data_IF_431811975444
#
_entry.id   IF_431811975444
#
_cell.length_a   1.000
_cell.length_b   1.000
_cell.length_c   1.000
_cell.angle_alpha   90.00
_cell.angle_beta   90.00
_cell.angle_gamma   90.00
#
_symmetry.space_group_name_H-M   'P 1'
#
loop_
_entity.id
_entity.type
_entity.pdbx_description
1 polymer ?
#
# COMPACT_ATOMS: atom_id res chain seq x y z
N UNK A 1 7.97 -5.37 1.30
CA UNK A 1 6.35 -5.22 0.93
C UNK A 1 5.74 -7.29 1.70
N UNK A 2 5.16 -7.06 2.50
CA UNK A 2 4.64 -7.69 3.54
C UNK A 2 4.07 -9.06 2.55
N UNK A 3 3.49 -10.48 3.17
CA UNK A 3 3.07 -11.17 2.17
C UNK A 3 1.28 -10.92 3.09
N UNK A 4 0.06 -11.08 2.79
CA UNK A 4 -0.69 -11.34 3.09
C UNK A 4 -1.90 -12.27 3.17
N UNK A 5 -2.28 -12.93 4.03
CA UNK A 5 -2.86 -14.06 4.90
C UNK A 5 -4.44 -13.76 4.24
N UNK A 6 -5.22 -14.60 3.46
CA UNK A 6 -6.20 -14.78 3.39
C UNK A 6 -7.32 -14.74 4.66
N UNK A 7 -8.21 -14.04 4.75
CA UNK A 7 -9.20 -14.11 6.42
C UNK A 7 -10.06 -14.87 6.05
N UNK A 8 -10.63 -15.80 4.92
CA UNK A 8 -11.84 -16.38 4.42
C UNK A 8 -11.30 -18.05 3.99
N UNK A 9 -9.93 -18.41 3.95
CA UNK A 9 -9.25 -19.55 3.73
C UNK A 9 -7.74 -18.92 4.40
N UNK A 10 -8.05 -20.72 5.55
CA UNK A 10 -6.43 -20.07 6.44
C UNK A 10 -5.26 -20.90 5.96
N UNK A 11 -5.07 -21.21 4.69
CA UNK A 11 -4.84 -22.34 3.93
C UNK A 11 -3.73 -21.58 3.01
N UNK A 12 -4.07 -20.15 2.59
CA UNK A 12 -4.00 -19.09 1.50
C UNK A 12 -3.02 -17.88 2.00
N UNK A 13 -2.14 -17.63 1.18
CA UNK A 13 -1.23 -16.18 1.46
C UNK A 13 -0.79 -15.78 0.21
N UNK A 14 -1.26 -14.53 -0.01
CA UNK A 14 -0.30 -13.87 -1.19
C UNK A 14 0.54 -12.76 -0.94
N UNK A 15 1.62 -13.04 -1.81
CA UNK A 15 3.08 -12.09 -1.40
C UNK A 15 3.51 -11.68 -2.77
N UNK A 16 4.21 -11.11 -2.83
CA UNK A 16 4.88 -10.68 -4.03
C UNK A 16 6.10 -11.15 -4.39
N UNK A 17 6.31 -11.78 -6.05
CA UNK A 17 7.35 -12.69 -6.04
C UNK A 17 7.87 -11.71 -7.73
N UNK A 18 8.92 -12.76 -8.33
CA UNK A 18 9.43 -12.56 -9.50
C UNK A 18 8.85 -11.66 -10.70
N UNK A 19 7.63 -12.55 -10.68
CA UNK A 19 6.45 -12.71 -11.99
C UNK A 19 4.96 -11.81 -11.67
N UNK A 20 5.43 -11.04 -10.75
CA UNK A 20 4.14 -10.04 -9.56
C UNK A 20 3.55 -11.07 -8.48
N UNK A 21 2.66 -10.75 -8.15
CA UNK A 21 1.88 -12.08 -7.11
C UNK A 21 1.97 -13.41 -7.14
N UNK A 22 2.07 -13.83 -6.41
CA UNK A 22 2.18 -15.21 -6.11
C UNK A 22 1.27 -15.46 -5.06
N UNK A 23 0.30 -16.66 -5.11
CA UNK A 23 -0.37 -17.31 -3.85
C UNK A 23 0.26 -18.16 -3.48
N UNK A 24 0.76 -19.19 -2.42
CA UNK A 24 0.91 -20.34 -1.60
C UNK A 24 -0.34 -20.61 -1.41
N UNK A 25 -0.47 -21.65 -1.34
CA UNK A 25 -1.37 -22.96 -0.33
C UNK A 25 -0.21 -23.98 0.24
N UNK A 26 -0.30 -23.21 1.52
CA UNK A 26 -0.09 -23.65 2.88
C UNK A 26 -0.51 -25.44 3.06
N UNK A 27 -1.24 -25.81 2.27
CA UNK A 27 -1.71 -27.69 2.53
C UNK A 27 -0.78 -28.11 1.63
N UNK A 28 -0.69 -27.47 0.64
CA UNK A 28 0.43 -28.67 -0.79
C UNK A 28 1.51 -28.22 -0.68
N UNK A 29 2.30 -26.82 -0.11
CA UNK A 29 3.44 -26.00 -0.24
C UNK A 29 3.85 -25.98 -1.73
N UNK A 30 2.70 -25.39 -2.41
CA UNK A 30 2.68 -24.97 -4.03
C UNK A 30 1.97 -23.53 -3.74
N UNK A 31 2.96 -22.98 -4.90
CA UNK A 31 2.38 -21.51 -5.19
C UNK A 31 2.30 -21.28 -6.36
N UNK A 32 1.43 -20.61 -7.17
CA UNK A 32 1.16 -20.15 -8.31
C UNK A 32 0.79 -18.50 -8.55
N UNK A 33 0.97 -18.23 -9.67
CA UNK A 33 0.29 -16.74 -9.87
C UNK A 33 -0.89 -16.70 -9.65
N UNK A 34 -1.13 -15.22 -8.39
CA UNK A 34 -2.06 -14.42 -8.23
C UNK A 34 -2.59 -13.25 -9.54
N UNK A 35 -1.25 -12.39 -9.37
CA UNK A 35 -1.05 -11.56 -10.65
C UNK A 35 0.44 -11.79 -11.48
N UNK A 36 0.29 -11.92 -12.64
CA UNK A 36 1.10 -11.67 -13.71
C UNK A 36 1.85 -9.87 -13.79
N UNK A 37 1.34 -9.22 -13.33
CA UNK A 37 1.72 -7.96 -13.11
C UNK A 37 2.82 -7.84 -12.32
N UNK A 38 3.53 -6.90 -12.76
CA UNK A 38 4.82 -6.43 -11.64
C UNK A 38 4.90 -5.12 -11.11
N UNK A 39 3.55 -5.07 -11.31
CA UNK A 39 3.53 -3.34 -11.07
C UNK A 39 2.39 -3.39 -9.58
N UNK A 40 2.28 -4.78 -9.36
CA UNK A 40 1.07 -4.70 -8.47
C UNK A 40 2.04 -5.32 -7.24
N UNK A 41 2.15 -4.39 -5.87
CA UNK A 41 2.64 -4.26 -4.46
C UNK A 41 1.67 -4.57 -3.61
N UNK A 42 2.23 -5.09 -2.82
CA UNK A 42 1.69 -4.84 -1.42
C UNK A 42 -0.09 -5.77 -1.31
N UNK A 43 0.08 -6.37 -1.32
CA UNK A 43 -1.70 -7.50 -0.97
C UNK A 43 -1.95 -7.31 -0.04
N UNK A 44 -3.26 -6.65 0.08
CA UNK A 44 -4.03 -6.83 1.23
C UNK A 44 -5.66 -7.30 1.33
N UNK A 45 -5.86 -8.32 2.03
CA UNK A 45 -7.06 -9.16 1.51
C UNK A 45 -8.62 -7.88 2.27
N UNK A 46 -9.28 -7.96 1.68
CA UNK A 46 -10.37 -8.06 2.56
C UNK A 46 -10.89 -8.35 3.13
N UNK A 47 -11.63 -8.32 4.58
CA UNK A 47 -12.15 -8.98 5.56
C UNK A 47 -13.00 -10.11 5.36
N UNK A 48 -13.68 -10.22 4.38
CA UNK A 48 -14.40 -11.69 3.17
C UNK A 48 -13.76 -12.50 2.54
N UNK A 49 -12.31 -11.98 2.43
CA UNK A 49 -11.25 -12.34 1.54
C UNK A 49 -11.45 -12.51 -0.23
N UNK A 50 -12.69 -11.26 -0.42
CA UNK A 50 -13.40 -11.87 -2.16
C UNK A 50 -12.81 -10.15 -2.74
N UNK A 51 -11.92 -9.89 -1.94
CA UNK A 51 -11.42 -8.73 -2.86
C UNK A 51 -9.92 -8.30 -2.27
N UNK A 52 -8.54 -8.15 -2.87
CA UNK A 52 -6.99 -7.93 -2.68
C UNK A 52 -7.05 -6.26 -3.21
N UNK A 53 -6.77 -5.62 -2.18
CA UNK A 53 -6.58 -4.31 -2.80
C UNK A 53 -4.70 -4.52 -2.86
N UNK A 54 -4.50 -3.78 -3.92
CA UNK A 54 -2.64 -3.07 -4.36
C UNK A 54 -2.75 -2.45 -4.05
N UNK A 55 -1.39 -1.57 -3.80
CA UNK A 55 -0.39 -0.74 -4.60
C UNK A 55 -0.04 -1.04 -6.11
N UNK A 56 -0.25 0.20 -6.93
CA UNK A 56 0.25 -0.37 -8.62
C UNK A 56 1.23 0.61 -8.38
N UNK A 57 2.31 0.30 -9.41
CA UNK A 57 3.01 1.08 -9.89
C UNK A 57 2.97 1.63 -11.29
N UNK A 58 2.70 2.77 -11.46
CA UNK A 58 2.26 3.16 -12.97
C UNK A 58 3.29 4.44 -13.46
N UNK A 59 4.03 4.52 -14.25
CA UNK A 59 4.53 5.45 -15.35
C UNK A 59 5.35 6.44 -13.69
N UNK A 60 6.01 6.07 -12.97
CA UNK A 60 6.24 6.93 -11.94
C UNK A 60 5.49 6.99 -10.95
N UNK A 61 3.78 7.03 -10.71
CA UNK A 61 3.14 6.83 -9.63
C UNK A 61 2.70 5.90 -8.88
N UNK A 62 2.14 5.71 -7.91
CA UNK A 62 1.52 5.01 -7.35
C UNK A 62 -0.27 5.25 -7.39
N UNK A 63 -0.82 4.46 -7.55
CA UNK A 63 -2.17 4.04 -7.28
C UNK A 63 -2.73 2.90 -6.38
N UNK A 64 -4.17 2.92 -6.07
CA UNK A 64 -4.46 2.03 -5.59
C UNK A 64 -5.85 1.05 -6.66
N UNK A 65 -5.45 -0.11 -6.48
CA UNK A 65 -6.47 -1.03 -7.47
C UNK A 65 -7.12 -1.90 -6.63
N UNK A 66 -8.24 -2.64 -7.06
CA UNK A 66 -8.50 -4.14 -6.19
C UNK A 66 -8.52 -4.98 -7.46
N UNK A 67 -8.39 -6.27 -7.06
CA UNK A 67 -8.74 -7.70 -7.66
C UNK A 67 -9.40 -8.40 -6.66
N UNK A 68 -10.45 -8.55 -7.56
CA UNK A 68 -11.25 -10.04 -7.31
C UNK A 68 -10.33 -11.24 -7.02
N UNK A 69 -10.42 -11.93 -5.94
CA UNK A 69 -9.75 -13.13 -5.23
C UNK A 69 -9.85 -14.36 -5.82
N UNK A 70 -10.88 -14.42 -6.54
CA UNK A 70 -11.18 -15.57 -7.50
C UNK A 70 -11.30 -15.48 -8.84
N UNK A 71 -11.25 -13.87 -9.49
CA UNK A 71 -11.51 -14.03 -10.74
C UNK A 71 -10.13 -13.35 -11.47
N UNK A 72 -9.60 -12.69 -10.26
CA UNK A 72 -8.86 -11.81 -11.00
C UNK A 72 -8.69 -10.56 -11.76
N UNK A 73 -10.37 -10.65 -11.57
CA UNK A 73 -10.98 -9.10 -12.03
C UNK A 73 -10.11 -7.93 -11.18
N UNK A 74 -9.73 -7.22 -12.27
CA UNK A 74 -9.21 -5.72 -11.54
C UNK A 74 -9.98 -4.19 -11.81
N UNK A 75 -10.14 -3.45 -10.89
CA UNK A 75 -10.92 -2.15 -11.01
C UNK A 75 -9.96 -1.57 -9.66
N UNK A 76 -9.71 0.02 -10.78
CA UNK A 76 -8.63 1.25 -10.43
C UNK A 76 -9.80 1.91 -9.21
N UNK A 77 -8.73 2.15 -7.91
CA UNK A 77 -9.34 3.07 -7.00
C UNK A 77 -9.28 4.40 -7.66
N UNK A 78 -8.10 4.69 -7.61
CA UNK A 78 -7.58 5.79 -7.29
C UNK A 78 -6.84 6.73 -8.59
N UNK A 79 -7.31 7.80 -9.27
CA UNK A 79 -7.04 7.96 -10.39
C UNK A 79 -6.16 9.81 -10.26
N UNK A 80 -4.64 9.95 -10.40
CA UNK A 80 -3.85 10.76 -10.96
C UNK A 80 -4.32 11.80 -11.76
N UNK A 81 -5.14 12.98 -11.36
CA UNK A 81 -5.49 13.79 -12.59
C UNK A 81 -4.51 14.07 -13.96
N UNK A 82 -5.20 13.82 -14.96
CA UNK A 82 -4.70 14.01 -15.89
C UNK A 82 -4.02 15.52 -16.65
N UNK A 83 -3.99 16.32 -15.85
CA UNK A 83 -3.86 18.01 -16.53
C UNK A 83 -2.91 18.27 -14.89
N UNK A 84 -2.60 17.19 -14.03
CA UNK A 84 -1.60 17.56 -12.68
C UNK A 84 -0.22 17.88 -13.52
N UNK A 85 0.38 18.77 -13.02
CA UNK A 85 1.95 18.99 -13.44
C UNK A 85 2.86 18.19 -12.88
N UNK A 86 2.61 17.12 -11.84
CA UNK A 86 3.14 16.10 -11.52
C UNK A 86 2.03 15.31 -10.95
N UNK A 87 2.26 14.05 -11.02
CA UNK A 87 1.27 12.78 -10.61
C UNK A 87 1.37 12.64 -9.27
N UNK A 88 0.08 12.26 -8.94
CA UNK A 88 -0.06 12.38 -7.49
C UNK A 88 -0.30 10.72 -7.48
N UNK A 89 0.68 10.00 -5.89
CA UNK A 89 0.68 8.76 -5.49
C UNK A 89 -0.32 8.71 -4.64
N UNK A 90 -1.01 7.30 -4.51
CA UNK A 90 -1.80 7.13 -3.93
C UNK A 90 -1.18 5.20 -3.91
N UNK A 91 -1.26 4.96 -1.94
CA UNK A 91 -0.35 3.56 -1.95
C UNK A 91 -0.64 3.44 -0.50
N UNK A 92 -0.57 2.02 -0.31
CA UNK A 92 -0.21 1.33 0.82
C UNK A 92 -1.56 1.18 1.82
N UNK A 93 -2.41 0.44 1.01
CA UNK A 93 -3.84 0.65 0.97
C UNK A 93 -4.51 -0.19 2.36
N UNK A 94 -5.61 -0.38 2.86
CA UNK A 94 -5.57 -1.18 4.56
C UNK A 94 -7.39 -0.56 4.56
N UNK A 95 -7.97 -1.95 4.55
CA UNK A 95 -9.65 -2.27 4.42
C UNK A 95 -10.06 -2.16 5.82
N UNK A 96 -10.81 -1.32 5.92
CA UNK A 96 -11.69 -1.80 7.66
C UNK A 96 -12.39 -2.57 7.85
N UNK A 97 -12.70 -3.42 9.29
CA UNK A 97 -13.10 -3.82 9.40
C UNK A 97 -14.15 -4.80 9.32
N UNK A 98 -15.04 -4.16 8.47
CA UNK A 98 -16.77 -3.91 7.86
C UNK A 98 -16.15 -4.46 6.61
N UNK A 99 -15.29 -3.98 5.82
CA UNK A 99 -15.04 -3.95 4.30
C UNK A 99 -15.62 -2.34 3.55
N UNK A 100 -16.19 -1.90 4.03
CA UNK A 100 -16.98 -0.73 4.19
C UNK A 100 -16.47 0.11 3.34
N UNK A 101 -14.62 0.59 3.74
CA UNK A 101 -14.03 1.54 3.52
C UNK A 101 -12.31 1.37 3.40
N UNK A 102 -11.84 2.11 2.60
CA UNK A 102 -10.63 1.67 2.41
C UNK A 102 -9.51 3.30 2.84
N UNK A 103 -8.47 2.90 3.93
CA UNK A 103 -7.42 3.86 4.26
C UNK A 103 -6.61 3.51 3.04
N UNK A 104 -5.48 4.44 2.99
CA UNK A 104 -4.73 4.50 2.24
C UNK A 104 -3.35 5.96 2.75
N UNK A 105 -2.78 6.10 1.98
CA UNK A 105 -1.53 7.40 1.98
C UNK A 105 -1.68 7.68 0.69
N UNK A 106 -1.72 9.15 0.68
CA UNK A 106 -1.95 9.98 -0.67
C UNK A 106 -0.87 11.45 -0.25
N UNK A 107 -0.17 11.55 -1.29
CA UNK A 107 0.12 12.98 -1.64
C UNK A 107 -1.15 14.11 -2.48
N UNK A 108 -2.01 13.98 -2.62
CA UNK A 108 -2.77 14.71 -3.18
C UNK A 108 -2.53 16.11 -2.98
N UNK A 109 -2.39 16.48 -1.65
CA UNK A 109 -2.18 17.76 -1.08
C UNK A 109 -0.65 18.21 -0.93
N UNK A 110 -0.10 17.88 -1.92
CA UNK A 110 1.54 18.11 -1.41
C UNK A 110 2.03 17.56 -0.62
N UNK A 111 1.53 16.78 0.41
CA UNK A 111 2.56 16.65 1.10
C UNK A 111 1.87 14.72 1.70
N UNK A 112 2.39 13.93 1.90
CA UNK A 112 1.79 11.87 2.48
C UNK A 112 0.72 12.71 3.63
N UNK A 113 -0.54 12.31 3.72
CA UNK A 113 -1.48 12.21 4.23
C UNK A 113 -2.08 11.30 4.71
N UNK A 114 -2.97 10.62 5.31
CA UNK A 114 -4.21 9.69 5.22
C UNK A 114 -5.09 10.03 4.45
N UNK A 115 -5.60 8.69 3.89
CA UNK A 115 -7.13 9.25 3.26
C UNK A 115 -7.65 8.31 3.51
N UNK A 116 -9.13 8.53 3.30
CA UNK A 116 -10.37 7.51 3.27
C UNK A 116 -11.30 7.62 1.58
N UNK A 117 -11.47 6.20 1.16
CA UNK A 117 -12.62 6.27 0.55
C UNK A 117 -13.81 5.01 0.71
N UNK A 118 -14.59 5.04 0.17
CA UNK A 118 -15.23 4.18 0.10
C UNK A 118 -15.20 2.82 -0.38
N UNK A 119 -14.93 1.49 -0.36
CA UNK A 119 -14.27 0.24 -1.11
C UNK A 119 -14.85 0.22 -2.50
N UNK A 120 -15.50 1.04 -2.66
CA UNK A 120 -15.74 0.92 -4.39
C UNK A 120 -15.33 2.45 -5.09
N UNK A 121 -14.04 3.03 -4.58
CA UNK A 121 -13.40 4.21 -4.72
C UNK A 121 -13.74 5.81 -4.65
N UNK A 122 -15.35 5.78 -4.04
CA UNK A 122 -15.96 6.77 -3.92
C UNK A 122 -16.00 7.16 -2.34
N UNK A 123 -16.07 8.79 -2.80
CA UNK A 123 -15.78 9.93 -1.93
C UNK A 123 -14.44 9.50 -1.05
N UNK A 124 -13.18 10.23 -1.80
CA UNK A 124 -12.32 10.36 -1.25
C UNK A 124 -11.59 11.53 -0.49
N UNK A 125 -11.59 11.13 0.77
CA UNK A 125 -11.40 12.91 1.86
C UNK A 125 -9.85 12.38 2.34
N UNK A 126 -9.23 13.27 2.79
CA UNK A 126 -8.54 13.16 4.32
C UNK A 126 -8.85 12.82 5.23
N UNK A 127 -8.37 11.83 6.41
CA UNK A 127 -8.68 11.05 6.96
C UNK A 127 -8.61 12.15 8.38
N UNK A 128 -7.76 12.89 8.76
CA UNK A 128 -7.17 13.63 9.63
C UNK A 128 -7.66 15.41 9.10
N UNK A 129 -7.85 16.30 9.95
CA UNK A 129 -7.64 18.13 9.57
C UNK A 129 -6.78 18.18 9.48
N UNK A 130 -6.37 19.46 8.94
CA UNK A 130 -5.10 19.74 8.40
C UNK A 130 -3.93 19.99 9.35
N UNK A 131 -4.71 20.41 10.47
CA UNK A 131 -3.78 20.97 11.98
C UNK A 131 -3.11 20.02 12.64
N UNK A 132 -3.75 18.45 12.36
CA UNK A 132 -3.00 17.37 12.92
C UNK A 132 -2.32 16.97 12.13
N UNK A 133 -2.43 16.94 10.98
CA UNK A 133 -1.88 16.30 9.73
C UNK A 133 -0.83 16.70 9.98
N UNK A 134 -0.53 18.13 9.78
CA UNK A 134 0.63 18.85 9.84
C UNK A 134 1.95 18.76 10.98
N UNK A 135 1.47 17.80 12.40
CA UNK A 135 2.01 17.53 13.51
C UNK A 135 2.87 16.10 13.16
N UNK A 136 1.95 15.20 11.78
CA UNK A 136 3.16 14.09 11.37
C UNK A 136 3.84 14.14 10.61
N UNK A 137 4.78 13.13 10.69
CA UNK A 137 6.06 13.42 9.78
C UNK A 137 5.25 11.84 8.75
N UNK A 138 4.55 11.51 8.01
CA UNK A 138 4.32 10.73 6.83
C UNK A 138 4.59 10.63 5.93
N UNK A 139 5.65 9.78 5.71
CA UNK A 139 7.22 9.28 4.68
C UNK A 139 6.42 8.12 4.02
N UNK A 140 6.11 8.02 2.40
CA UNK A 140 6.03 6.80 1.64
C UNK A 140 7.34 6.76 0.80
N UNK A 141 8.25 5.64 1.18
CA UNK A 141 9.19 5.29 0.59
C UNK A 141 8.77 4.25 -0.77
N UNK A 142 7.88 3.77 -0.69
CA UNK A 142 7.72 3.14 -1.77
C UNK A 142 8.24 1.18 -1.54
N UNK A 143 8.55 1.09 -0.19
CA UNK A 143 9.35 -0.26 0.14
C UNK A 143 8.62 -0.83 1.54
N UNK A 144 8.77 0.57 2.37
CA UNK A 144 8.56 0.23 3.57
C UNK A 144 6.64 0.34 3.99
N UNK A 145 6.57 -0.33 4.63
CA UNK A 145 4.94 -0.14 5.40
C UNK A 145 5.08 0.83 6.49
N UNK A 146 5.84 0.89 7.17
CA UNK A 146 6.54 1.80 8.22
C UNK A 146 6.07 3.63 7.59
N UNK A 147 4.86 3.69 7.85
CA UNK A 147 4.89 5.08 7.22
C UNK A 147 4.89 6.21 8.25
N UNK A 148 5.08 6.30 9.77
CA UNK A 148 5.21 7.03 10.68
C UNK A 148 7.19 7.28 11.37
N UNK A 149 7.09 8.41 11.18
CA UNK A 149 8.73 8.26 12.02
C UNK A 149 8.78 9.19 13.21
N UNK A 150 9.01 9.21 14.37
CA UNK A 150 9.32 9.85 15.17
C UNK A 150 10.51 11.36 15.23
N UNK A 151 10.37 12.43 14.67
CA UNK A 151 11.14 13.22 15.14
C UNK A 151 11.98 13.19 15.56
N UNK A 152 12.99 12.63 16.28
CA UNK A 152 13.81 12.53 17.39
C UNK A 152 15.23 11.83 16.84
N UNK A 153 15.30 11.01 15.77
CA UNK A 153 16.28 10.38 15.57
C UNK A 153 16.58 10.93 14.16
N UNK A 154 17.25 12.25 13.78
CA UNK A 154 18.15 12.85 13.19
C UNK A 154 19.56 12.13 13.79
N UNK A 155 20.03 10.85 12.85
CA UNK A 155 22.01 11.07 12.81
C UNK A 155 22.55 10.66 13.37
N UNK A 156 23.16 9.68 14.22
CA UNK A 156 24.35 9.12 14.77
C UNK A 156 24.74 8.43 13.59
N UNK A 157 25.35 8.78 12.54
CA UNK A 157 26.13 8.51 11.69
C UNK A 157 27.29 9.53 11.44
N UNK A 158 28.19 9.93 12.01
CA UNK A 158 29.94 9.71 11.62
C UNK A 158 30.66 9.27 12.93
N UNK A 159 31.26 7.79 12.78
CA UNK A 159 32.23 7.57 13.50
C UNK A 159 33.66 8.56 12.79
N UNK A 160 34.32 8.71 13.78
CA UNK A 160 36.01 9.20 13.08
C UNK A 160 36.49 9.04 14.96
N UNK A 161 36.66 7.89 14.85
CA UNK A 161 37.91 7.74 15.81
C UNK A 161 39.21 7.90 15.03
N UNK A 162 39.70 9.33 15.33
CA UNK A 162 40.85 9.77 15.20
C UNK A 162 42.09 8.72 16.99
N UNK A 163 42.48 8.12 16.19
CA UNK A 163 43.67 7.31 17.02
C UNK A 163 44.67 8.64 16.72
N UNK A 164 45.10 9.18 17.48
CA UNK A 164 46.64 9.95 17.14
C UNK A 164 46.97 10.33 18.98
N UNK A 165 48.27 9.64 19.41
CA UNK A 165 49.54 9.74 20.44
C UNK A 165 48.96 9.07 21.85
#
# INVERSE_FOLDING_TARGET
MAPAWDPANDWRVVFAGSAGLQQLDLNRGEYFPFSDDLRDRGPVFSPDGSQVAVSYKQDNHWEIYTIDAATGTRVRLTESPLFADTAVNSAAPAWSPDGSQIAYVSDQNGQWEFWLMNSDGSNPHPLLPDDAAAQLDVQYNGVDERLISWAGEQNTQHAQRTNDQ
#
